data_IF_911453726036
#
_entry.id   IF_911453726036
#
_cell.length_a   1.000
_cell.length_b   1.000
_cell.length_c   1.000
_cell.angle_alpha   90.00
_cell.angle_beta   90.00
_cell.angle_gamma   90.00
#
_symmetry.space_group_name_H-M   'P 1'
#
loop_
_entity.id
_entity.type
_entity.pdbx_description
1 polymer ?
#
# COMPACT_ATOMS: atom_id res chain seq x y z
N UNK A 1 -13.65 -21.95 7.28
CA UNK A 1 -12.35 -21.61 7.70
C UNK A 1 -12.02 -21.16 9.16
N UNK A 2 -12.83 -20.28 9.51
CA UNK A 2 -12.51 -19.28 10.93
C UNK A 2 -12.28 -21.14 11.99
N UNK A 3 -12.99 -22.00 12.04
CA UNK A 3 -13.06 -23.16 12.63
C UNK A 3 -11.86 -23.49 12.37
N UNK A 4 -11.13 -23.64 11.08
CA UNK A 4 -10.07 -24.96 10.91
C UNK A 4 -8.98 -23.87 11.58
N UNK A 5 -8.85 -23.16 11.64
CA UNK A 5 -7.44 -22.14 12.20
C UNK A 5 -7.51 -22.11 13.76
N UNK A 6 -8.55 -21.98 14.26
CA UNK A 6 -8.60 -22.10 15.73
C UNK A 6 -8.21 -23.31 16.05
N UNK A 7 -8.41 -24.38 15.47
CA UNK A 7 -8.29 -25.58 15.81
C UNK A 7 -6.97 -25.89 15.73
N UNK A 8 -6.17 -25.75 14.72
CA UNK A 8 -4.50 -25.66 14.05
C UNK A 8 -3.95 -24.92 15.58
N UNK A 9 -4.66 -24.05 15.69
CA UNK A 9 -3.83 -23.23 16.59
C UNK A 9 -4.17 -23.58 17.97
N UNK A 10 -4.81 -24.20 18.49
CA UNK A 10 -5.01 -25.36 19.96
C UNK A 10 -4.27 -26.39 19.43
N UNK A 11 -4.19 -27.23 18.69
CA UNK A 11 -2.92 -27.83 18.76
C UNK A 11 -1.58 -27.49 18.58
N UNK A 12 -1.51 -26.67 17.97
CA UNK A 12 0.04 -25.74 18.01
C UNK A 12 0.78 -25.58 19.45
N UNK A 13 -0.46 -25.02 20.20
CA UNK A 13 -0.53 -24.40 21.47
C UNK A 13 0.23 -26.01 22.66
N UNK A 14 -1.07 -26.88 22.13
CA UNK A 14 -1.04 -28.43 22.72
C UNK A 14 0.21 -28.85 22.66
N UNK A 15 0.79 -29.17 21.26
CA UNK A 15 1.76 -29.74 21.11
C UNK A 15 3.22 -29.42 21.51
N UNK A 16 3.64 -28.00 21.05
CA UNK A 16 4.73 -27.19 20.99
C UNK A 16 5.87 -27.81 20.72
N UNK A 17 5.49 -27.99 19.25
CA UNK A 17 6.11 -28.25 18.36
C UNK A 17 6.51 -27.70 16.80
N UNK A 18 7.72 -27.50 16.67
CA UNK A 18 7.29 -27.07 14.83
C UNK A 18 6.56 -27.61 14.07
N UNK A 19 5.51 -26.11 13.66
CA UNK A 19 4.59 -26.68 12.40
C UNK A 19 4.87 -25.95 11.49
N UNK A 20 4.78 -26.43 9.96
CA UNK A 20 4.84 -25.63 8.89
C UNK A 20 3.98 -25.50 8.20
N UNK A 21 2.92 -24.77 7.77
CA UNK A 21 1.92 -24.51 7.07
C UNK A 21 2.03 -23.84 5.95
N UNK A 22 1.55 -24.81 4.94
CA UNK A 22 1.48 -24.27 3.24
C UNK A 22 0.08 -23.96 3.18
N UNK A 23 0.33 -22.25 2.77
CA UNK A 23 -1.09 -21.76 2.15
C UNK A 23 -0.63 -20.48 1.10
N UNK A 24 -1.80 -20.61 0.23
CA UNK A 24 -1.96 -18.89 -0.56
C UNK A 24 -2.37 -17.74 -0.20
N UNK A 25 -3.52 -18.27 1.12
CA UNK A 25 -4.30 -17.27 1.88
C UNK A 25 -3.79 -16.12 3.15
N UNK A 26 -3.42 -15.19 2.43
CA UNK A 26 -2.58 -14.14 3.45
C UNK A 26 -3.46 -13.97 4.64
N UNK A 27 -4.33 -14.20 4.90
CA UNK A 27 -5.01 -13.90 6.48
C UNK A 27 -4.59 -14.93 7.43
N UNK A 28 -4.88 -16.36 6.79
CA UNK A 28 -4.36 -17.36 7.23
C UNK A 28 -2.51 -17.42 7.97
N UNK A 29 -1.80 -17.18 7.02
CA UNK A 29 0.02 -17.02 6.88
C UNK A 29 -0.33 -15.67 8.08
N UNK A 30 -0.65 -14.74 7.75
CA UNK A 30 0.01 -13.43 9.13
C UNK A 30 -1.20 -13.25 10.39
N UNK A 31 -2.34 -14.38 10.66
CA UNK A 31 -3.11 -14.71 11.52
C UNK A 31 -2.01 -15.34 12.54
N UNK A 32 -1.62 -16.86 12.09
CA UNK A 32 -1.57 -18.12 12.53
C UNK A 32 0.16 -18.58 12.73
N UNK A 33 1.02 -17.88 11.84
CA UNK A 33 2.72 -17.97 11.79
C UNK A 33 2.69 -16.76 12.72
N UNK A 34 3.97 -17.24 13.42
CA UNK A 34 4.74 -16.82 14.34
C UNK A 34 5.77 -16.23 13.15
N UNK A 35 6.24 -16.47 12.10
CA UNK A 35 7.19 -16.61 11.28
C UNK A 35 6.63 -16.87 9.69
N UNK A 36 6.83 -15.93 9.20
CA UNK A 36 6.31 -15.90 7.61
C UNK A 36 7.29 -16.23 6.50
N UNK A 37 7.48 -17.34 5.44
CA UNK A 37 8.38 -17.05 4.51
C UNK A 37 7.11 -16.74 3.30
N UNK A 38 7.76 -16.24 2.89
CA UNK A 38 7.49 -15.17 1.59
C UNK A 38 8.15 -15.40 0.40
N UNK A 39 7.60 -16.42 -0.55
CA UNK A 39 8.23 -16.89 -1.96
C UNK A 39 7.83 -16.64 -3.23
N UNK A 40 8.63 -16.15 -4.35
CA UNK A 40 8.09 -16.12 -5.40
C UNK A 40 9.17 -17.19 -6.69
N UNK A 41 8.80 -17.75 -7.75
CA UNK A 41 9.30 -18.31 -8.38
C UNK A 41 9.70 -19.77 -7.66
N UNK A 42 10.17 -20.04 -6.98
CA UNK A 42 10.73 -21.30 -6.10
C UNK A 42 11.70 -20.62 -4.91
N UNK A 43 11.74 -18.76 -4.95
CA UNK A 43 13.20 -18.23 -4.18
C UNK A 43 12.29 -17.91 -3.37
N UNK A 44 12.94 -17.30 -1.89
CA UNK A 44 13.00 -16.78 -0.53
C UNK A 44 12.58 -15.43 -0.86
N UNK A 45 11.81 -14.40 -0.69
CA UNK A 45 11.70 -13.19 -0.68
C UNK A 45 11.82 -12.42 0.29
N UNK A 46 11.44 -13.03 1.50
CA UNK A 46 11.93 -12.68 3.02
C UNK A 46 11.02 -13.37 3.99
N UNK A 47 11.41 -13.51 5.12
CA UNK A 47 11.55 -14.10 6.18
C UNK A 47 11.36 -13.76 7.47
N UNK A 48 10.41 -13.38 7.63
CA UNK A 48 9.93 -12.34 9.45
C UNK A 48 8.70 -12.74 10.29
N UNK A 49 8.34 -11.46 11.18
CA UNK A 49 7.27 -11.87 11.71
C UNK A 49 5.79 -10.98 10.48
N UNK A 50 4.90 -11.68 10.98
CA UNK A 50 3.75 -10.98 10.26
C UNK A 50 3.91 -9.43 9.99
N UNK A 51 3.67 -8.80 11.07
CA UNK A 51 4.14 -7.36 11.81
C UNK A 51 5.12 -7.08 10.86
N UNK A 52 6.32 -7.86 10.81
CA UNK A 52 7.81 -6.61 9.65
C UNK A 52 7.56 -7.10 8.21
N UNK A 53 6.94 -8.10 7.80
CA UNK A 53 6.17 -8.56 6.50
C UNK A 53 5.74 -7.12 5.77
N UNK A 54 4.57 -6.50 6.99
CA UNK A 54 3.66 -5.77 6.47
C UNK A 54 4.34 -4.21 6.82
N UNK A 55 5.11 -4.06 7.79
CA UNK A 55 5.77 -2.44 7.67
C UNK A 55 7.15 -2.29 6.92
N UNK A 56 7.73 -3.86 7.07
CA UNK A 56 9.04 -2.90 6.79
C UNK A 56 9.34 -4.29 4.90
N UNK A 57 8.66 -4.83 4.28
CA UNK A 57 8.88 -5.23 2.95
C UNK A 57 10.13 -4.73 2.60
N UNK A 58 11.04 -5.96 2.04
CA UNK A 58 12.23 -5.84 1.49
C UNK A 58 12.61 -5.61 0.18
N UNK A 59 11.08 -5.55 -0.38
CA UNK A 59 11.04 -5.41 -2.40
C UNK A 59 9.78 -4.93 -2.62
N UNK A 60 10.03 -4.97 -3.35
CA UNK A 60 8.49 -4.04 -4.13
C UNK A 60 7.42 -5.45 -4.53
N UNK A 61 7.86 -6.68 -4.64
CA UNK A 61 6.87 -7.76 -4.71
C UNK A 61 6.21 -8.03 -2.97
N UNK A 62 7.13 -8.12 -2.36
CA UNK A 62 6.97 -8.68 -1.08
C UNK A 62 5.89 -6.91 -0.44
N UNK A 63 5.97 -6.02 -0.71
CA UNK A 63 5.21 -5.11 -0.35
C UNK A 63 4.12 -4.82 -0.97
N UNK A 64 4.04 -5.29 -2.47
CA UNK A 64 2.51 -5.51 -3.39
C UNK A 64 1.82 -6.83 -2.58
N UNK A 65 2.47 -7.88 -2.50
CA UNK A 65 1.61 -9.25 -2.12
C UNK A 65 1.45 -9.18 -0.55
N UNK A 66 1.71 -8.36 -0.09
CA UNK A 66 1.39 -8.56 1.85
C UNK A 66 0.58 -7.25 1.92
N UNK A 67 -1.17 -7.81 2.19
CA UNK A 67 -2.11 -6.69 2.21
C UNK A 67 -2.98 -6.94 1.20
N UNK A 68 -4.50 -6.84 2.16
CA UNK A 68 -5.59 -6.08 1.27
C UNK A 68 -6.65 -5.28 1.43
N UNK A 69 -6.66 -4.55 0.51
CA UNK A 69 -6.19 -4.29 -0.72
C UNK A 69 -4.56 -4.21 -0.45
N UNK A 70 -3.81 -4.61 -1.97
CA UNK A 70 -2.28 -4.09 -2.16
C UNK A 70 -2.59 -2.70 -1.99
N UNK A 71 -0.86 -2.83 -1.74
CA UNK A 71 -0.11 -1.56 -1.97
C UNK A 71 0.00 -0.71 -2.84
N UNK A 72 -0.54 0.65 -2.89
CA UNK A 72 -0.66 1.14 -4.15
C UNK A 72 1.35 1.89 -4.52
N UNK A 73 1.34 1.44 -5.42
CA UNK A 73 2.62 1.79 -6.49
C UNK A 73 2.41 3.46 -7.15
N UNK A 74 3.98 4.33 -6.78
CA UNK A 74 3.56 5.41 -7.82
C UNK A 74 5.48 5.61 -8.37
N UNK A 75 5.17 5.86 -9.28
CA UNK A 75 6.49 6.79 -9.79
C UNK A 75 6.80 8.02 -9.54
N UNK A 76 7.71 8.27 -8.46
CA UNK A 76 8.17 9.55 -7.88
C UNK A 76 9.21 10.05 -8.40
N UNK A 77 9.93 11.25 -8.21
CA UNK A 77 11.36 11.87 -8.40
C UNK A 77 11.39 12.43 -6.81
N UNK A 78 12.23 12.21 -6.07
CA UNK A 78 12.59 13.35 -4.65
C UNK A 78 13.83 14.45 -5.08
N UNK A 79 13.33 15.48 -4.47
CA UNK A 79 14.34 16.20 -5.04
C UNK A 79 14.58 17.79 -3.80
N UNK A 80 15.79 17.55 -2.57
CA UNK A 80 16.35 18.11 -1.65
C UNK A 80 15.70 19.67 -1.96
N UNK A 81 15.27 20.15 -0.97
CA UNK A 81 14.46 21.52 -0.99
C UNK A 81 14.97 22.11 0.57
N UNK A 82 16.34 22.84 1.06
CA UNK A 82 16.64 22.93 2.46
C UNK A 82 16.41 21.39 3.21
N UNK A 83 15.30 21.95 4.30
CA UNK A 83 15.13 21.08 5.53
C UNK A 83 13.94 20.04 4.77
N UNK A 84 13.33 20.61 3.53
CA UNK A 84 12.59 19.19 3.06
C UNK A 84 12.50 18.94 1.88
N UNK A 85 11.91 17.21 1.59
CA UNK A 85 11.92 17.20 0.30
C UNK A 85 10.65 16.85 -0.42
N UNK A 86 10.77 17.35 -2.06
CA UNK A 86 9.70 17.81 -2.95
C UNK A 86 9.68 16.46 -3.23
N UNK A 87 8.78 15.44 -3.34
CA UNK A 87 7.86 14.70 -3.65
C UNK A 87 6.82 14.89 -4.84
N UNK A 88 7.81 14.40 -6.13
CA UNK A 88 6.51 14.78 -7.76
C UNK A 88 6.36 13.37 -8.13
N UNK A 89 5.28 13.40 -8.53
CA UNK A 89 4.05 11.94 -8.79
C UNK A 89 4.82 12.12 -10.35
N UNK A 90 5.50 11.50 -10.88
CA UNK A 90 5.55 10.99 -12.32
C UNK A 90 5.39 12.41 -13.31
N UNK A 91 4.91 12.29 -14.67
CA UNK A 91 4.17 13.18 -15.36
C UNK A 91 3.30 13.39 -14.83
N UNK A 92 2.53 13.87 -13.89
CA UNK A 92 1.19 14.50 -12.89
C UNK A 92 2.11 15.68 -12.41
N UNK A 93 0.63 16.52 -12.13
CA UNK A 93 1.08 17.98 -11.31
C UNK A 93 0.99 17.68 -9.86
N UNK A 94 1.25 16.74 -9.03
CA UNK A 94 1.23 15.92 -7.88
C UNK A 94 2.62 16.72 -7.19
N UNK A 95 2.44 17.38 -6.35
CA UNK A 95 3.67 17.52 -5.93
C UNK A 95 3.70 17.68 -4.25
N UNK A 96 4.27 17.02 -3.14
CA UNK A 96 4.36 16.83 -1.81
C UNK A 96 5.50 17.83 -1.17
N UNK A 97 5.39 18.13 -0.34
CA UNK A 97 6.64 18.96 0.59
C UNK A 97 6.29 17.61 1.92
N UNK A 98 7.86 16.97 1.91
CA UNK A 98 7.39 16.11 3.17
C UNK A 98 8.91 16.76 3.78
N UNK A 99 8.86 16.69 5.35
CA UNK A 99 10.61 17.11 5.85
C UNK A 99 11.19 15.62 5.69
N UNK A 100 12.52 16.54 5.36
CA UNK A 100 13.80 15.72 5.16
C UNK A 100 13.79 14.49 6.47
N UNK A 101 13.49 14.76 7.31
CA UNK A 101 13.66 13.66 8.67
C UNK A 101 12.73 12.13 8.40
N UNK A 102 12.04 12.11 7.06
CA UNK A 102 11.24 10.81 7.02
C UNK A 102 12.65 10.13 5.54
N UNK A 103 13.34 11.36 5.00
CA UNK A 103 14.30 10.19 3.97
C UNK A 103 15.79 10.45 4.54
N UNK A 104 15.76 10.56 6.07
CA UNK A 104 17.54 10.31 6.69
C UNK A 104 18.40 9.02 6.61
N UNK A 105 17.59 8.35 5.83
CA UNK A 105 18.25 6.73 5.62
C UNK A 105 18.49 7.01 3.94
N UNK A 106 17.66 7.43 3.66
CA UNK A 106 17.58 7.68 1.66
C UNK A 106 19.08 8.08 1.35
N UNK A 107 20.17 7.19 0.49
CA UNK A 107 21.03 7.55 -0.20
C UNK A 107 20.61 9.09 -0.89
N UNK A 108 21.58 10.39 -0.36
CA UNK A 108 21.25 11.58 -0.86
C UNK A 108 21.38 11.26 -2.65
N UNK A 109 22.32 10.59 -3.17
CA UNK A 109 21.79 10.47 -4.67
C UNK A 109 20.75 10.37 -5.32
N UNK A 110 19.52 9.81 -4.37
CA UNK A 110 18.42 9.57 -5.00
C UNK A 110 17.42 10.96 -4.31
N UNK A 111 18.15 12.07 -4.12
CA UNK A 111 17.41 13.45 -3.60
C UNK A 111 17.27 14.29 -4.44
N UNK A 112 18.37 14.14 -5.84
CA UNK A 112 18.83 15.11 -6.65
C UNK A 112 17.87 15.34 -7.79
N UNK A 113 16.37 14.93 -7.67
CA UNK A 113 15.14 15.09 -8.56
C UNK A 113 15.48 14.69 -10.42
N UNK A 114 16.38 13.84 -10.18
CA UNK A 114 16.90 12.89 -11.70
C UNK A 114 16.19 11.58 -11.51
N UNK A 115 16.65 10.81 -10.73
CA UNK A 115 16.00 9.29 -10.08
C UNK A 115 14.76 9.00 -10.14
N UNK A 116 14.29 8.03 -10.92
CA UNK A 116 12.89 7.46 -10.71
C UNK A 116 13.36 6.50 -9.98
N UNK A 117 11.86 6.53 -8.93
CA UNK A 117 12.23 6.12 -7.51
C UNK A 117 9.92 5.45 -7.85
N UNK A 118 10.43 4.32 -7.18
CA UNK A 118 8.93 3.75 -6.50
C UNK A 118 8.32 4.32 -5.22
N UNK A 119 7.21 4.97 -4.85
CA UNK A 119 6.56 5.39 -3.80
C UNK A 119 5.24 4.69 -3.46
N UNK A 120 5.56 3.34 -2.48
CA UNK A 120 4.55 2.50 -2.22
C UNK A 120 3.51 3.12 -1.10
N UNK A 121 2.16 3.49 -1.37
CA UNK A 121 1.05 3.92 -0.16
C UNK A 121 0.27 2.88 -0.03
N UNK A 122 0.02 2.34 1.46
CA UNK A 122 -0.84 1.65 1.69
C UNK A 122 -2.26 2.46 1.68
N UNK A 123 -3.38 1.64 1.23
CA UNK A 123 -5.02 1.82 1.28
C UNK A 123 -5.53 2.56 2.70
N UNK A 124 -5.31 2.16 3.84
CA UNK A 124 -5.34 2.86 5.02
C UNK A 124 -4.74 4.02 5.19
N UNK A 125 -3.29 4.20 4.21
CA UNK A 125 -2.53 5.44 4.59
C UNK A 125 -3.37 6.43 3.63
N UNK A 126 -4.73 6.07 2.70
CA UNK A 126 -5.22 7.25 1.91
C UNK A 126 -6.57 7.45 2.43
N UNK A 127 -6.97 8.66 2.09
CA UNK A 127 -8.86 8.87 3.09
C UNK A 127 -9.53 9.61 1.58
N UNK A 128 -10.85 9.41 1.72
CA UNK A 128 -11.87 10.09 1.27
C UNK A 128 -12.29 10.94 2.00
N UNK A 129 -11.63 11.10 3.36
CA UNK A 129 -12.11 12.64 4.05
C UNK A 129 -10.83 13.39 3.57
N UNK A 130 -10.93 14.66 2.90
CA UNK A 130 -9.52 15.77 2.54
C UNK A 130 -9.00 16.17 3.86
N UNK A 131 -9.56 15.85 5.19
CA UNK A 131 -9.27 16.84 5.98
C UNK A 131 -8.57 16.15 6.90
N UNK A 132 -8.06 14.89 7.19
CA UNK A 132 -7.63 13.64 7.88
C UNK A 132 -6.27 13.91 7.76
N UNK A 133 -5.72 13.81 6.52
CA UNK A 133 -3.92 13.47 6.34
C UNK A 133 -3.66 15.41 5.71
N UNK A 134 -2.38 15.56 5.61
CA UNK A 134 -1.61 16.74 4.99
C UNK A 134 -1.73 16.55 4.01
N UNK A 135 -1.36 15.88 3.54
CA UNK A 135 -1.03 15.41 1.36
C UNK A 135 -2.60 16.08 0.91
N UNK A 136 -2.65 16.30 -0.15
CA UNK A 136 -4.07 17.11 -0.86
C UNK A 136 -4.29 16.42 -2.25
N UNK A 137 -4.46 15.25 -2.90
CA UNK A 137 -5.01 15.04 -4.16
C UNK A 137 -6.40 14.90 -4.32
N UNK A 138 -6.85 14.76 -6.30
CA UNK A 138 -8.24 14.35 -6.49
C UNK A 138 -7.71 13.16 -7.16
N UNK A 139 -9.00 12.06 -7.18
CA UNK A 139 -9.32 10.91 -7.37
C UNK A 139 -10.60 11.09 -8.36
N UNK A 140 -10.41 10.63 -9.83
CA UNK A 140 -11.48 10.13 -10.14
C UNK A 140 -11.63 8.95 -10.19
N UNK A 141 -13.16 8.72 -9.22
CA UNK A 141 -13.71 7.22 -8.79
C UNK A 141 -13.91 6.44 -10.29
N UNK A 142 -13.59 5.05 -10.50
CA UNK A 142 -13.82 3.97 -11.30
C UNK A 142 -14.91 3.49 -10.77
N UNK A 143 -14.71 2.73 -9.73
CA UNK A 143 -15.57 2.04 -8.83
C UNK A 143 -15.75 2.11 -7.54
N UNK A 144 -16.57 1.66 -7.05
CA UNK A 144 -16.85 1.40 -5.08
C UNK A 144 -17.27 -0.02 -5.48
N UNK A 145 -16.61 -0.25 -4.07
CA UNK A 145 -16.74 -2.10 -3.59
C UNK A 145 -17.43 -2.05 -2.02
N UNK A 146 -18.23 -2.16 -1.56
CA UNK A 146 -18.52 -2.32 0.03
C UNK A 146 -18.25 -3.89 0.25
N UNK A 147 -17.62 -3.97 1.56
CA UNK A 147 -16.87 -4.83 1.93
C UNK A 147 -17.82 -5.79 3.21
N UNK A 148 -19.09 -4.52 3.80
CA UNK A 148 -19.54 -4.67 4.69
C UNK A 148 -18.91 -4.23 6.09
N UNK A 149 -17.86 -4.35 6.28
CA UNK A 149 -16.82 -3.75 7.40
C UNK A 149 -16.36 -2.22 7.19
N UNK A 150 -16.19 -2.56 5.85
CA UNK A 150 -15.11 -1.05 5.17
C UNK A 150 -16.01 -1.10 3.48
N UNK A 151 -15.33 0.39 2.81
CA UNK A 151 -15.90 -0.09 1.47
C UNK A 151 -14.38 0.14 0.66
N UNK A 152 -13.94 -0.49 -0.36
CA UNK A 152 -12.73 -0.24 -0.74
C UNK A 152 -13.40 1.20 -2.57
N UNK A 153 -12.43 2.01 -2.85
CA UNK A 153 -12.95 3.09 -3.50
C UNK A 153 -11.73 2.85 -4.79
N UNK A 154 -12.18 1.95 -5.61
CA UNK A 154 -11.44 2.27 -6.72
C UNK A 154 -11.22 3.60 -7.76
N UNK A 155 -10.07 4.02 -8.29
CA UNK A 155 -9.91 5.31 -8.80
C UNK A 155 -8.34 5.41 -9.67
N UNK A 156 -8.13 6.38 -10.00
CA UNK A 156 -7.08 7.46 -10.80
C UNK A 156 -6.74 8.49 -9.95
N UNK A 157 -5.32 8.68 -9.66
CA UNK A 157 -4.85 10.12 -8.69
C UNK A 157 -5.10 10.77 -10.80
N UNK A 158 -5.46 12.62 -10.24
CA UNK A 158 -5.30 13.62 -10.97
C UNK A 158 -5.46 13.36 -12.42
N UNK A 159 -6.68 13.53 -12.92
CA UNK A 159 -6.99 13.48 -14.00
C UNK A 159 -6.97 14.70 -15.29
N UNK A 160 -5.64 15.66 -14.92
CA UNK A 160 -5.85 16.79 -16.25
C UNK A 160 -5.16 16.38 -17.24
N UNK A 161 -5.07 15.19 -17.45
CA UNK A 161 -4.14 14.65 -18.94
C UNK A 161 -5.19 13.70 -19.62
N UNK A 162 -5.71 13.71 -20.31
CA UNK A 162 -6.98 12.64 -21.51
C UNK A 162 -6.08 11.38 -21.93
N UNK A 163 -4.75 11.27 -21.91
CA UNK A 163 -3.86 9.84 -21.80
C UNK A 163 -3.56 9.36 -21.08
N UNK A 164 -4.72 8.47 -20.97
CA UNK A 164 -4.21 7.82 -19.69
C UNK A 164 -3.92 6.13 -20.32
N UNK A 165 -2.38 6.36 -20.65
CA UNK A 165 -1.87 4.93 -21.28
C UNK A 165 -2.14 3.77 -19.90
N UNK A 166 -2.49 2.19 -20.41
CA UNK A 166 -2.75 1.30 -19.30
C UNK A 166 -1.76 0.91 -18.39
N UNK A 167 -0.47 1.80 -18.50
CA UNK A 167 1.10 1.82 -17.22
C UNK A 167 0.97 2.68 -16.72
N UNK A 168 -0.59 3.10 -16.67
CA UNK A 168 -0.24 4.44 -15.55
C UNK A 168 -0.18 4.32 -14.14
N UNK A 169 0.65 4.91 -13.60
CA UNK A 169 0.74 4.75 -12.24
C UNK A 169 0.31 4.85 -11.30
N UNK A 170 -0.92 5.82 -11.75
CA UNK A 170 -1.86 6.34 -11.40
C UNK A 170 -3.22 5.90 -10.81
N UNK A 171 -3.39 4.66 -10.75
CA UNK A 171 -4.10 4.07 -10.38
C UNK A 171 -4.35 3.84 -8.75
N UNK A 172 -5.03 4.02 -7.70
CA UNK A 172 -5.41 4.22 -6.19
C UNK A 172 -6.60 3.52 -5.93
N UNK A 173 -5.75 2.57 -4.75
CA UNK A 173 -7.61 2.28 -3.81
C UNK A 173 -7.15 2.23 -2.84
N UNK A 174 -8.19 3.03 -1.88
CA UNK A 174 -8.28 3.56 -0.75
C UNK A 174 -9.36 2.87 0.06
N UNK A 175 -9.66 3.03 1.36
CA UNK A 175 -10.31 2.95 2.25
C UNK A 175 -11.41 3.68 2.47
N UNK A 176 -12.95 3.29 3.02
CA UNK A 176 -13.59 4.44 3.34
C UNK A 176 -14.43 3.54 4.53
N UNK A 177 -15.32 4.65 5.08
CA UNK A 177 -16.17 4.08 5.81
C UNK A 177 -17.53 2.72 5.32
N UNK A 178 -17.90 2.09 5.72
CA UNK A 178 -18.78 0.91 5.53
C UNK A 178 -19.81 1.68 4.94
N UNK A 179 -20.13 1.33 3.53
CA UNK A 179 -21.45 1.76 3.16
C UNK A 179 -21.08 3.05 1.83
N UNK A 180 -20.02 3.56 1.77
CA UNK A 180 -19.69 4.52 1.40
C UNK A 180 -19.65 4.03 -0.32
N UNK A 181 -21.04 4.87 -0.83
CA UNK A 181 -20.99 4.45 -2.30
C UNK A 181 -20.15 5.72 -2.99
N UNK A 182 -19.48 5.85 -4.10
CA UNK A 182 -19.19 7.18 -4.47
C UNK A 182 -19.55 6.33 -6.52
N UNK A 183 -20.20 7.35 -6.97
CA UNK A 183 -20.30 7.34 -8.61
C UNK A 183 -19.11 6.89 -9.04
N UNK A 184 -19.47 5.89 -10.25
CA UNK A 184 -18.48 6.29 -11.51
C UNK A 184 -18.26 7.41 -12.08
N UNK A 185 -16.84 7.97 -12.03
CA UNK A 185 -16.44 9.10 -13.05
C UNK A 185 -16.89 10.26 -12.16
N UNK A 186 -16.92 10.50 -10.95
CA UNK A 186 -17.28 11.48 -9.87
C UNK A 186 -15.90 11.95 -9.67
N UNK A 187 -15.37 12.88 -9.67
CA UNK A 187 -13.97 13.55 -9.02
C UNK A 187 -13.92 13.97 -7.34
N UNK A 188 -13.29 12.69 -6.63
CA UNK A 188 -13.57 13.58 -5.26
C UNK A 188 -11.96 13.53 -4.78
N UNK A 189 -11.91 14.59 -3.78
CA UNK A 189 -10.99 15.08 -2.89
C UNK A 189 -10.03 14.39 -1.89
N UNK A 190 -8.93 13.82 -1.78
CA UNK A 190 -8.26 12.94 -1.25
C UNK A 190 -7.05 13.14 0.21
N UNK A 191 -7.28 12.45 0.84
CA UNK A 191 -5.68 12.83 1.50
C UNK A 191 -5.15 11.60 1.95
N UNK A 192 -3.69 12.25 2.11
CA UNK A 192 -2.61 11.53 1.83
C UNK A 192 -2.04 11.05 3.04
N UNK A 193 -1.13 10.36 3.92
CA UNK A 193 -0.55 10.37 5.33
C UNK A 193 0.74 10.55 5.05
#
# INVERSE_FOLDING_TARGET
>A
RTSMRSEILKLYKRLQTTFIYVTHDQTEAMTMGTRVVVMKDGFIQQIDSPRNLYNYPVNKFVAGFIGTPQMNFYGVTLKLDGDNVMVKFGNTDIEFIAPYSYFYKADKTYLDGNKKLILGIRSEHISSDPEKYPYKAKCCVSYSEDLGLDSLIYGELNINTPEITENSLTKVILRAPAGTFIESGSIIDISID
#
